data_IF_870248821099
#
_entry.id   IF_870248821099
#
_cell.length_a   1.000
_cell.length_b   1.000
_cell.length_c   1.000
_cell.angle_alpha   90.00
_cell.angle_beta   90.00
_cell.angle_gamma   90.00
#
_symmetry.space_group_name_H-M   'P 1'
#
loop_
_entity.id
_entity.type
_entity.pdbx_description
1 polymer ?
#
# COMPACT_ATOMS: atom_id res chain seq x y z
N UNK A 1 -37.91 -79.19 7.11
CA UNK A 1 -37.35 -78.01 7.65
C UNK A 1 -36.58 -77.06 6.30
N UNK A 2 -36.92 -75.98 6.50
CA UNK A 2 -35.86 -74.45 6.01
C UNK A 2 -35.32 -74.87 4.23
N UNK A 3 -35.32 -74.67 3.25
CA UNK A 3 -35.25 -72.88 2.81
C UNK A 3 -34.26 -72.91 2.07
N UNK A 4 -34.38 -73.02 0.31
CA UNK A 4 -34.02 -71.76 -0.74
C UNK A 4 -32.66 -70.92 -0.31
N UNK A 5 -31.89 -70.99 -1.98
CA UNK A 5 -31.06 -69.75 -2.39
C UNK A 5 -29.81 -70.53 -2.39
N UNK A 6 -29.06 -69.96 -3.42
CA UNK A 6 -29.01 -69.69 -5.12
C UNK A 6 -27.39 -68.81 -4.94
N UNK A 7 -27.07 -69.27 -6.25
CA UNK A 7 -25.96 -68.57 -7.70
C UNK A 7 -25.09 -68.00 -6.82
N UNK A 8 -23.49 -67.97 -7.28
CA UNK A 8 -22.29 -67.28 -6.80
C UNK A 8 -21.81 -67.22 -8.27
N UNK A 9 -21.63 -67.06 -9.10
CA UNK A 9 -20.78 -67.09 -10.82
C UNK A 9 -19.49 -65.75 -10.28
N UNK A 10 -18.42 -65.81 -10.97
CA UNK A 10 -17.35 -65.35 -11.33
C UNK A 10 -17.33 -64.12 -10.32
N UNK A 11 -16.02 -63.62 -10.19
CA UNK A 11 -15.45 -62.18 -10.55
C UNK A 11 -13.87 -62.09 -9.38
N UNK A 12 -13.04 -62.70 -10.21
CA UNK A 12 -11.13 -62.68 -9.77
C UNK A 12 -10.88 -62.08 -10.67
N UNK A 13 -10.98 -61.16 -10.53
CA UNK A 13 -9.67 -59.91 -11.40
C UNK A 13 -10.28 -58.35 -11.79
N UNK A 14 -10.50 -57.64 -10.30
CA UNK A 14 -10.54 -56.84 -10.46
C UNK A 14 -9.49 -56.00 -9.31
N UNK A 15 -7.90 -55.83 -9.88
CA UNK A 15 -6.42 -55.34 -9.34
C UNK A 15 -7.08 -53.62 -9.34
N UNK A 16 -7.74 -52.52 -8.29
CA UNK A 16 -8.11 -51.66 -8.01
C UNK A 16 -6.95 -50.78 -8.49
N UNK A 17 -6.50 -50.20 -9.67
CA UNK A 17 -5.81 -49.32 -10.14
C UNK A 17 -6.24 -48.06 -9.55
N UNK A 18 -6.11 -47.80 -8.05
CA UNK A 18 -6.43 -46.21 -7.79
C UNK A 18 -5.41 -45.52 -8.16
N UNK A 19 -5.76 -45.25 -9.82
CA UNK A 19 -5.31 -43.75 -10.14
C UNK A 19 -5.50 -42.56 -9.39
N UNK A 20 -5.00 -42.39 -8.50
CA UNK A 20 -5.15 -40.72 -8.05
C UNK A 20 -5.01 -39.88 -9.32
N UNK A 21 -5.65 -39.33 -9.39
CA UNK A 21 -5.76 -38.09 -10.48
C UNK A 21 -4.09 -36.83 -9.49
N UNK A 22 -3.41 -37.40 -9.80
CA UNK A 22 -2.42 -36.25 -9.34
C UNK A 22 -2.57 -35.41 -10.31
N UNK A 23 -3.27 -34.52 -9.98
CA UNK A 23 -3.43 -32.74 -10.98
C UNK A 23 -2.08 -32.48 -11.05
N UNK A 24 -1.21 -33.06 -12.51
CA UNK A 24 -0.23 -32.59 -12.22
C UNK A 24 0.62 -31.25 -12.64
N UNK A 25 -0.34 -30.33 -12.41
CA UNK A 25 -0.09 -28.97 -12.57
C UNK A 25 -0.49 -27.75 -11.33
N UNK A 26 -0.87 -28.39 -10.26
CA UNK A 26 -0.51 -27.66 -8.76
C UNK A 26 1.09 -28.14 -8.56
N UNK A 27 1.28 -26.64 -8.06
CA UNK A 27 2.50 -25.91 -7.44
C UNK A 27 2.32 -25.95 -6.34
N UNK A 28 3.50 -26.44 -5.57
CA UNK A 28 3.39 -26.46 -3.69
C UNK A 28 3.06 -24.61 -3.71
N UNK A 29 2.45 -24.27 -2.28
CA UNK A 29 2.21 -23.01 -2.30
C UNK A 29 2.57 -22.65 -0.61
N UNK A 30 2.79 -21.76 -0.63
CA UNK A 30 3.05 -21.21 1.18
C UNK A 30 2.28 -20.01 1.43
N UNK A 31 1.20 -19.91 2.08
CA UNK A 31 0.92 -18.50 2.37
C UNK A 31 1.15 -18.45 3.58
N UNK A 32 1.15 -16.84 4.23
CA UNK A 32 1.96 -16.44 5.54
C UNK A 32 0.78 -15.22 5.60
N UNK A 33 0.30 -15.04 6.78
CA UNK A 33 -0.21 -13.72 6.90
C UNK A 33 0.43 -12.98 8.16
N UNK A 34 0.05 -11.98 9.09
CA UNK A 34 0.09 -11.20 10.31
C UNK A 34 -0.31 -9.68 10.42
N UNK A 35 -0.25 -9.21 10.86
CA UNK A 35 -0.04 -7.80 11.53
C UNK A 35 0.85 -6.91 11.52
N UNK A 36 0.85 -5.79 10.71
CA UNK A 36 2.30 -5.15 10.49
C UNK A 36 1.61 -3.33 10.45
N UNK A 37 1.76 -2.19 10.67
CA UNK A 37 1.61 -0.71 10.69
C UNK A 37 0.40 -0.69 11.20
N UNK A 38 -0.42 -1.12 12.13
CA UNK A 38 -1.82 -0.85 12.17
C UNK A 38 -2.51 -1.65 11.10
N UNK A 39 -2.28 -2.45 10.07
CA UNK A 39 -3.10 -3.34 8.79
C UNK A 39 -1.98 -4.94 9.12
N UNK A 40 -2.72 -5.63 8.38
CA UNK A 40 -2.38 -6.61 7.67
C UNK A 40 -1.54 -6.69 6.54
N UNK A 41 -0.44 -7.56 6.44
CA UNK A 41 0.12 -8.23 5.28
C UNK A 41 -0.14 -9.65 5.05
N UNK A 42 0.10 -10.04 4.06
CA UNK A 42 -0.38 -10.97 2.96
C UNK A 42 1.43 -11.19 2.11
N UNK A 43 2.08 -12.46 2.32
CA UNK A 43 2.60 -13.16 1.53
C UNK A 43 2.79 -14.73 0.93
N UNK A 44 2.20 -14.68 -0.27
CA UNK A 44 2.35 -16.33 -0.87
C UNK A 44 3.72 -16.33 -2.05
N UNK A 45 3.92 -17.44 -1.84
CA UNK A 45 4.83 -17.91 -2.62
C UNK A 45 4.17 -19.54 -3.00
N UNK A 46 5.14 -19.44 -4.58
CA UNK A 46 4.67 -20.44 -5.45
C UNK A 46 5.83 -21.28 -5.70
N UNK A 47 5.95 -22.44 -5.56
CA UNK A 47 7.10 -23.52 -5.96
C UNK A 47 7.92 -24.38 -4.57
N UNK A 48 8.86 -24.65 -5.28
CA UNK A 48 9.95 -25.23 -4.32
C UNK A 48 10.96 -24.66 -3.89
N UNK A 49 11.17 -24.16 -2.87
CA UNK A 49 11.55 -22.84 -1.76
C UNK A 49 12.49 -23.78 -0.60
N UNK A 50 13.57 -23.16 -0.59
CA UNK A 50 14.50 -23.89 0.55
C UNK A 50 14.32 -23.61 1.87
N UNK A 51 13.62 -22.11 1.97
CA UNK A 51 12.82 -22.12 3.45
C UNK A 51 11.95 -22.25 3.68
N UNK A 52 12.01 -23.07 5.10
CA UNK A 52 10.36 -23.35 5.46
C UNK A 52 9.24 -21.62 5.70
N UNK A 53 8.40 -22.32 5.97
CA UNK A 53 7.29 -21.46 6.12
C UNK A 53 7.47 -20.37 7.88
N UNK A 54 7.96 -21.15 8.81
CA UNK A 54 8.53 -20.61 10.33
C UNK A 54 9.73 -19.65 9.96
N UNK A 55 10.52 -20.12 9.02
CA UNK A 55 11.62 -19.45 9.31
C UNK A 55 11.97 -18.05 8.09
N UNK A 56 10.49 -18.38 7.07
CA UNK A 56 10.20 -17.03 6.29
C UNK A 56 9.45 -16.15 6.69
N UNK A 57 8.26 -16.71 8.03
CA UNK A 57 7.62 -15.76 8.73
C UNK A 57 8.64 -15.31 9.80
N UNK A 58 9.61 -15.42 10.18
CA UNK A 58 10.08 -15.02 11.11
C UNK A 58 11.09 -13.47 10.59
N UNK A 59 11.32 -13.53 9.63
CA UNK A 59 12.66 -12.78 8.14
C UNK A 59 11.73 -11.67 8.48
N UNK A 60 10.23 -11.92 7.65
CA UNK A 60 9.04 -11.24 6.90
C UNK A 60 8.71 -10.20 8.52
N UNK A 61 8.30 -10.92 9.33
CA UNK A 61 8.02 -10.00 10.89
C UNK A 61 9.10 -9.42 11.46
N UNK A 62 10.15 -9.43 11.29
CA UNK A 62 11.48 -8.52 11.57
C UNK A 62 11.89 -7.59 10.36
N UNK A 63 11.84 -8.43 9.25
CA UNK A 63 11.60 -7.05 8.44
C UNK A 63 10.80 -5.68 8.52
N UNK A 64 9.48 -5.97 9.01
CA UNK A 64 8.21 -5.44 9.01
C UNK A 64 8.00 -4.46 10.32
N UNK A 65 8.71 -5.13 11.40
CA UNK A 65 9.35 -4.60 12.77
C UNK A 65 9.64 -3.58 12.33
N UNK A 66 11.29 -3.60 12.00
CA UNK A 66 12.33 -2.69 11.51
C UNK A 66 11.66 -1.59 10.78
N UNK A 67 11.33 -1.54 9.90
CA UNK A 67 10.26 -0.53 8.95
C UNK A 67 9.46 0.53 10.36
N UNK A 68 8.36 -0.57 10.93
CA UNK A 68 7.22 0.06 12.41
C UNK A 68 8.18 0.57 13.04
N UNK A 69 9.85 0.46 13.68
CA UNK A 69 10.98 1.06 14.07
C UNK A 69 11.42 2.09 13.84
N UNK A 70 11.15 2.16 12.09
CA UNK A 70 12.42 3.71 11.46
C UNK A 70 11.08 4.50 11.49
N UNK A 71 9.99 3.85 10.63
CA UNK A 71 8.97 4.88 10.29
C UNK A 71 7.53 5.26 10.74
N UNK A 72 7.68 4.30 11.95
CA UNK A 72 5.81 4.76 12.83
C UNK A 72 5.64 6.01 13.11
N UNK A 73 4.80 6.64 12.90
CA UNK A 73 3.81 7.96 13.71
C UNK A 73 3.53 7.66 14.96
N UNK A 74 3.17 6.22 15.06
CA UNK A 74 2.47 5.77 16.23
C UNK A 74 3.46 4.94 17.43
N UNK A 75 4.55 4.41 17.20
CA UNK A 75 5.49 4.41 18.25
C UNK A 75 6.37 5.85 18.71
N UNK A 76 6.23 6.03 19.53
CA UNK A 76 7.16 7.02 20.27
C UNK A 76 8.40 7.41 20.18
N UNK A 77 8.97 5.95 20.31
CA UNK A 77 10.08 5.68 19.98
C UNK A 77 11.01 5.35 18.97
N UNK A 78 10.15 5.49 17.32
CA UNK A 78 10.51 5.32 16.25
C UNK A 78 11.41 6.21 16.16
N UNK A 79 12.53 6.31 14.90
CA UNK A 79 13.38 7.08 14.55
C UNK A 79 12.55 8.31 13.95
N UNK A 80 11.79 7.94 13.20
CA UNK A 80 10.82 9.50 12.59
C UNK A 80 10.01 10.16 13.75
N UNK A 81 9.63 9.23 15.03
CA UNK A 81 8.94 10.05 16.00
C UNK A 81 9.76 10.83 17.02
N UNK A 82 11.23 10.30 17.09
CA UNK A 82 12.00 11.16 17.74
C UNK A 82 12.40 12.10 17.03
N UNK A 83 12.03 12.69 15.01
CA UNK A 83 12.88 13.09 14.53
C UNK A 83 11.59 14.47 15.05
N UNK A 84 10.43 14.09 15.06
CA UNK A 84 9.30 15.05 15.04
C UNK A 84 9.10 15.47 16.73
N UNK A 85 9.45 14.64 17.23
CA UNK A 85 9.47 15.20 18.92
C UNK A 85 10.99 16.47 19.04
N UNK A 86 11.83 16.23 18.73
CA UNK A 86 13.63 17.20 18.41
C UNK A 86 12.77 18.51 18.14
N UNK A 87 13.23 18.99 18.67
CA UNK A 87 13.37 21.15 18.22
C UNK A 87 14.27 21.50 17.94
N UNK A 88 15.66 20.77 17.89
CA UNK A 88 16.80 21.18 17.11
C UNK A 88 16.72 21.12 15.71
N UNK A 89 16.94 21.85 14.57
CA UNK A 89 17.79 22.60 13.42
C UNK A 89 18.75 22.09 12.63
N UNK A 90 19.22 21.16 13.71
CA UNK A 90 20.45 20.25 13.41
C UNK A 90 20.38 19.06 12.29
N UNK A 91 21.00 18.73 11.77
CA UNK A 91 20.98 17.45 11.14
C UNK A 91 20.52 16.30 11.82
N UNK A 92 19.63 15.36 11.99
CA UNK A 92 19.34 14.64 12.86
C UNK A 92 19.78 12.59 12.04
N UNK A 93 20.15 11.77 12.43
CA UNK A 93 20.93 10.62 11.28
C UNK A 93 19.46 9.51 11.31
N UNK A 94 19.25 9.32 10.28
CA UNK A 94 18.38 8.34 9.49
C UNK A 94 18.86 7.04 9.14
N UNK A 95 18.36 5.95 9.23
CA UNK A 95 17.95 5.12 8.18
C UNK A 95 18.53 5.30 6.69
N UNK A 96 19.11 4.30 6.21
CA UNK A 96 18.60 4.67 4.35
C UNK A 96 17.97 4.46 3.91
N UNK A 97 16.82 3.14 4.40
CA UNK A 97 15.47 2.90 4.06
C UNK A 97 14.69 4.03 3.99
N UNK A 98 14.76 4.86 5.38
CA UNK A 98 13.98 5.95 5.69
C UNK A 98 13.84 7.15 4.46
N UNK A 99 15.76 6.98 4.38
CA UNK A 99 16.15 8.16 3.34
C UNK A 99 15.41 7.96 1.48
N UNK A 100 15.75 6.47 1.56
CA UNK A 100 14.93 6.10 0.25
C UNK A 100 13.30 6.80 -0.16
N UNK A 101 12.38 6.74 1.12
CA UNK A 101 11.42 7.28 1.56
C UNK A 101 11.09 8.86 1.14
N UNK A 102 11.55 9.50 2.03
CA UNK A 102 11.95 10.75 1.69
C UNK A 102 12.40 11.72 0.48
N UNK A 103 12.90 10.71 0.06
CA UNK A 103 13.64 10.99 -1.36
C UNK A 103 12.69 10.90 -2.57
N UNK A 104 11.74 9.98 -2.57
CA UNK A 104 10.81 9.14 -3.46
C UNK A 104 9.59 10.53 -2.87
N UNK A 105 9.12 10.90 -1.49
CA UNK A 105 8.43 11.92 -1.45
C UNK A 105 8.36 13.26 -1.39
N UNK A 106 9.87 14.02 -1.59
CA UNK A 106 9.81 15.12 -2.06
C UNK A 106 9.74 15.29 -3.90
N UNK A 107 10.37 14.22 -4.19
CA UNK A 107 9.95 13.87 -6.02
C UNK A 107 8.94 13.70 -6.10
N UNK A 108 8.05 12.92 -5.76
CA UNK A 108 6.52 12.67 -5.87
C UNK A 108 6.04 14.35 -5.64
N UNK A 109 6.03 14.71 -4.41
CA UNK A 109 5.62 15.95 -3.92
C UNK A 109 6.08 17.30 -4.64
N UNK A 110 6.97 17.26 -5.67
CA UNK A 110 7.49 18.14 -6.07
C UNK A 110 7.02 18.38 -7.51
N UNK A 111 6.43 17.22 -7.69
CA UNK A 111 5.92 16.30 -9.37
C UNK A 111 4.29 17.09 -9.44
N UNK A 112 3.78 17.05 -7.38
CA UNK A 112 2.41 16.88 -7.78
C UNK A 112 1.95 18.35 -7.40
N UNK A 113 3.33 19.66 -7.35
CA UNK A 113 3.12 20.84 -6.47
C UNK A 113 2.34 21.07 -5.30
N UNK A 114 3.20 20.21 -4.52
CA UNK A 114 2.93 19.93 -2.94
C UNK A 114 1.98 19.41 -2.94
N UNK A 115 1.12 18.58 -4.02
CA UNK A 115 -0.34 17.69 -3.44
C UNK A 115 0.10 16.54 -2.58
N UNK A 116 1.06 15.55 -2.87
CA UNK A 116 1.83 14.96 -2.12
C UNK A 116 2.66 15.29 -1.00
N UNK A 117 2.53 15.81 0.31
CA UNK A 117 3.22 16.67 0.95
C UNK A 117 3.62 15.90 2.67
N UNK A 118 4.54 15.26 2.72
CA UNK A 118 4.63 14.23 3.64
C UNK A 118 4.78 14.99 5.23
N UNK A 119 5.14 16.46 5.27
CA UNK A 119 5.08 17.54 6.02
C UNK A 119 3.57 18.13 7.05
N UNK A 120 2.35 17.21 5.99
CA UNK A 120 1.27 17.68 5.94
C UNK A 120 0.88 16.97 7.89
N UNK A 121 1.52 16.22 8.49
CA UNK A 121 1.19 16.05 9.72
C UNK A 121 0.71 16.85 10.78
N UNK A 122 0.59 18.02 10.84
CA UNK A 122 0.44 18.93 11.99
C UNK A 122 -1.01 19.08 11.58
N UNK A 123 -1.41 19.09 10.24
CA UNK A 123 -3.53 19.08 10.01
C UNK A 123 -3.92 17.97 9.83
N UNK A 124 -3.13 16.87 9.75
CA UNK A 124 -3.63 15.45 9.90
C UNK A 124 -4.16 14.81 11.76
N UNK A 125 -3.11 15.74 12.53
CA UNK A 125 -3.45 15.48 13.66
C UNK A 125 -4.46 16.42 13.94
N UNK A 126 -4.58 17.65 13.54
CA UNK A 126 -5.91 18.54 13.86
C UNK A 126 -7.20 17.89 13.46
N UNK A 127 -7.12 17.15 12.39
CA UNK A 127 -8.00 16.64 12.47
C UNK A 127 -8.66 15.13 12.66
N UNK A 128 -7.46 15.15 13.58
CA UNK A 128 -8.10 13.60 14.21
C UNK A 128 -8.10 12.08 13.42
N UNK A 129 -6.78 12.16 12.50
CA UNK A 129 -6.79 11.24 11.79
C UNK A 129 -5.31 10.71 11.91
N UNK A 130 -3.96 11.26 12.89
CA UNK A 130 -3.07 10.66 13.46
C UNK A 130 -3.10 10.17 15.21
N UNK A 131 -2.12 10.47 15.27
CA UNK A 131 -1.83 9.23 16.48
C UNK A 131 -2.72 9.95 17.89
N UNK A 132 -3.34 11.42 17.92
CA UNK A 132 -3.32 12.52 19.02
C UNK A 132 -4.97 11.98 19.73
N UNK A 133 -5.53 10.77 18.76
CA UNK A 133 -7.05 10.57 19.37
C UNK A 133 -7.40 11.52 19.63
N UNK A 134 -7.70 13.28 18.80
CA UNK A 134 -8.67 14.36 19.91
C UNK A 134 -9.81 13.83 18.83
N UNK A 135 -10.98 14.35 20.04
CA UNK A 135 -12.42 14.41 19.50
C UNK A 135 -13.12 14.99 18.60
N UNK A 136 -13.46 14.23 16.82
CA UNK A 136 -13.54 15.07 15.88
C UNK A 136 -14.83 16.12 16.08
N UNK A 137 -13.64 16.95 15.97
CA UNK A 137 -14.96 17.99 15.50
C UNK A 137 -14.46 18.91 14.19
N UNK A 138 -14.56 19.52 13.62
CA UNK A 138 -14.07 20.36 12.51
C UNK A 138 -13.00 21.48 12.77
N UNK A 139 -12.05 21.55 12.71
CA UNK A 139 -11.08 22.86 13.20
C UNK A 139 -11.51 24.47 12.84
N UNK A 140 -11.01 25.37 13.90
CA UNK A 140 -11.64 26.75 13.64
C UNK A 140 -11.22 27.11 12.16
N UNK A 141 -10.75 28.25 11.59
CA UNK A 141 -9.92 28.42 10.51
C UNK A 141 -8.53 29.22 10.61
N UNK A 142 -8.48 29.70 12.18
CA UNK A 142 -7.57 30.09 13.09
C UNK A 142 -6.37 28.70 13.39
N UNK A 143 -7.36 27.72 13.51
CA UNK A 143 -6.06 26.37 13.70
C UNK A 143 -5.51 25.74 12.81
N UNK A 144 -6.38 25.96 11.25
CA UNK A 144 -5.94 25.25 10.59
C UNK A 144 -4.83 26.04 9.88
N UNK A 145 -5.04 27.77 9.74
CA UNK A 145 -3.25 28.23 9.24
C UNK A 145 -2.65 28.53 10.24
N UNK A 146 -2.84 28.25 11.77
CA UNK A 146 -1.82 28.00 12.68
C UNK A 146 -0.60 26.88 12.40
N UNK A 147 -1.46 25.66 11.82
CA UNK A 147 -1.08 24.17 11.99
C UNK A 147 -0.38 24.52 10.10
N UNK A 148 -0.84 25.34 9.45
CA UNK A 148 -0.15 25.18 7.78
C UNK A 148 1.54 25.75 7.74
N UNK A 149 1.23 26.77 8.94
CA UNK A 149 2.57 27.61 9.07
C UNK A 149 3.76 25.91 9.34
N UNK A 150 3.47 25.32 9.83
CA UNK A 150 4.39 24.27 10.24
C UNK A 150 4.30 22.78 9.02
N UNK A 151 3.90 23.15 8.29
CA UNK A 151 3.77 22.30 6.83
C UNK A 151 4.80 23.27 5.76
N UNK A 152 5.22 22.14 4.61
CA UNK A 152 6.27 22.46 3.54
C UNK A 152 7.27 21.78 3.45
N UNK A 153 7.21 21.04 2.13
CA UNK A 153 8.47 20.27 1.77
C UNK A 153 9.82 21.08 2.04
N UNK A 154 9.47 22.49 1.56
CA UNK A 154 10.88 23.19 1.25
C UNK A 154 12.02 23.04 2.86
N UNK A 155 10.83 22.93 3.74
CA UNK A 155 11.41 23.10 5.00
C UNK A 155 12.22 21.81 5.29
N UNK A 156 12.15 20.65 4.92
CA UNK A 156 12.51 19.27 5.12
C UNK A 156 13.59 19.24 3.90
N UNK A 157 15.10 18.79 4.99
CA UNK A 157 15.93 18.34 3.63
C UNK A 157 16.84 17.45 4.04
N UNK A 158 16.41 16.67 3.19
CA UNK A 158 17.58 14.82 3.23
C UNK A 158 19.10 15.30 2.92
N UNK A 159 19.80 14.82 3.66
CA UNK A 159 21.62 14.92 3.59
C UNK A 159 22.33 13.58 3.52
N UNK A 160 23.00 13.51 2.17
CA UNK A 160 23.75 12.26 2.05
C UNK A 160 25.48 12.21 2.02
N UNK A 161 26.13 11.50 2.42
CA UNK A 161 27.20 11.40 2.08
C UNK A 161 27.84 9.29 2.01
N UNK A 162 28.86 9.58 2.12
CA UNK A 162 29.57 8.64 2.62
C UNK A 162 29.60 7.72 3.28
N UNK A 163 29.23 8.80 4.45
CA UNK A 163 28.88 8.52 6.02
C UNK A 163 27.79 8.04 6.49
N UNK A 164 26.76 8.39 5.85
CA UNK A 164 25.53 8.25 6.27
C UNK A 164 24.12 9.15 5.62
N UNK A 165 23.20 9.00 6.40
CA UNK A 165 21.84 10.21 5.62
C UNK A 165 21.15 10.75 7.04
N UNK A 166 21.39 12.04 7.21
CA UNK A 166 20.39 12.40 8.30
C UNK A 166 19.54 13.64 7.04
N UNK A 167 18.37 13.72 7.99
CA UNK A 167 17.52 14.66 7.94
C UNK A 167 17.25 15.75 8.27
N UNK A 168 16.71 16.97 8.29
CA UNK A 168 17.23 18.38 8.76
C UNK A 168 15.85 19.07 8.76
N UNK A 169 15.15 20.02 9.58
CA UNK A 169 14.20 20.57 9.29
C UNK A 169 14.57 21.79 10.11
N UNK A 170 14.11 22.82 8.99
CA UNK A 170 14.22 24.80 9.86
C UNK A 170 13.15 24.96 10.46
N UNK A 171 11.97 24.64 10.70
CA UNK A 171 11.14 24.49 11.44
C UNK A 171 10.89 23.27 12.66
N UNK A 172 10.92 23.97 13.96
CA UNK A 172 11.18 23.07 15.21
C UNK A 172 9.82 22.17 15.19
N UNK A 173 8.84 23.03 14.90
CA UNK A 173 7.37 22.25 15.18
C UNK A 173 6.58 21.59 13.84
N UNK A 174 7.55 21.70 13.01
CA UNK A 174 7.28 19.93 11.27
C UNK A 174 7.42 18.96 12.48
N UNK A 175 6.17 18.23 11.67
CA UNK A 175 5.70 16.99 11.89
C UNK A 175 6.16 16.43 10.23
N UNK A 176 6.58 15.41 10.21
CA UNK A 176 6.83 14.62 9.00
C UNK A 176 5.83 13.35 9.27
N UNK A 177 4.93 12.95 8.74
CA UNK A 177 4.31 11.87 8.66
C UNK A 177 4.75 11.22 7.22
N UNK A 178 4.89 9.73 7.66
CA UNK A 178 4.85 8.78 6.40
C UNK A 178 4.56 8.12 5.62
N UNK A 179 3.08 8.09 6.29
CA UNK A 179 2.10 6.66 6.48
C UNK A 179 1.37 6.52 4.90
N UNK A 180 1.64 7.77 4.08
CA UNK A 180 1.26 7.66 3.05
C UNK A 180 2.37 6.89 1.98
N UNK A 181 3.36 6.41 2.38
CA UNK A 181 4.39 5.41 1.74
C UNK A 181 4.69 4.48 2.62
N UNK A 182 4.45 4.35 3.81
CA UNK A 182 4.91 3.19 4.51
C UNK A 182 4.26 1.64 4.17
N UNK A 183 3.16 1.38 3.75
CA UNK A 183 2.91 0.23 3.28
C UNK A 183 3.95 0.21 1.54
N UNK A 184 3.85 0.86 0.56
CA UNK A 184 4.89 0.42 -0.34
C UNK A 184 5.82 0.46 0.33
N UNK A 185 6.35 1.10 0.70
CA UNK A 185 7.64 0.65 1.13
C UNK A 185 7.99 -0.71 2.28
N UNK A 186 6.99 -1.30 3.25
CA UNK A 186 6.99 -2.18 3.46
C UNK A 186 7.01 -3.62 2.34
N UNK A 187 5.91 -3.53 1.37
CA UNK A 187 5.90 -4.13 0.42
C UNK A 187 7.06 -4.59 -0.39
N UNK A 188 7.98 -3.44 -0.88
CA UNK A 188 9.16 -3.60 -1.26
C UNK A 188 10.62 -4.00 -0.22
N UNK A 189 10.20 -3.59 0.58
CA UNK A 189 11.17 -4.37 1.78
C UNK A 189 10.72 -6.18 1.37
N UNK A 190 9.95 -7.03 1.21
CA UNK A 190 9.20 -8.12 1.53
C UNK A 190 9.92 -8.60 -0.19
N UNK A 191 10.02 -7.89 -0.97
CA UNK A 191 9.97 -7.85 -2.17
C UNK A 191 11.91 -8.56 -2.25
N UNK A 192 12.57 -7.36 -1.64
CA UNK A 192 13.65 -7.69 -1.58
C UNK A 192 14.14 -9.45 -0.56
N UNK A 193 13.45 -9.05 0.32
CA UNK A 193 13.72 -10.50 0.93
C UNK A 193 13.74 -11.46 0.19
N UNK A 194 12.31 -11.31 -0.66
CA UNK A 194 12.24 -12.56 -1.73
C UNK A 194 12.82 -12.94 -2.44
N UNK A 195 13.41 -12.00 -2.90
CA UNK A 195 14.80 -12.04 -3.85
C UNK A 195 15.91 -12.62 -2.96
N UNK A 196 16.58 -12.15 -1.81
CA UNK A 196 17.65 -12.71 -0.82
C UNK A 196 17.54 -14.17 -0.78
N UNK A 197 15.93 -14.63 -0.62
CA UNK A 197 15.67 -15.62 -0.56
C UNK A 197 15.87 -16.61 -1.83
N UNK A 198 16.05 -16.06 -3.46
CA UNK A 198 15.65 -16.83 -4.12
C UNK A 198 14.59 -17.19 -4.63
N UNK A 199 13.41 -16.43 -4.08
CA UNK A 199 11.79 -16.44 -4.05
C UNK A 199 11.62 -15.67 -5.33
N UNK A 200 11.42 -16.58 -6.78
CA UNK A 200 10.51 -15.67 -7.71
C UNK A 200 9.32 -15.73 -8.34
N UNK A 201 8.59 -16.39 -7.54
CA UNK A 201 6.70 -16.55 -8.05
C UNK A 201 6.39 -15.94 -6.57
N UNK A 202 5.75 -14.94 -6.24
CA UNK A 202 5.44 -14.35 -4.93
C UNK A 202 3.97 -13.36 -5.51
N UNK A 203 3.19 -12.90 -4.38
CA UNK A 203 2.75 -12.09 -4.33
C UNK A 203 2.69 -11.48 -2.59
N UNK A 204 3.32 -10.39 -2.91
CA UNK A 204 3.10 -9.73 -1.44
C UNK A 204 2.47 -8.59 -1.33
N UNK A 205 1.99 -8.75 -0.26
CA UNK A 205 1.07 -7.21 0.07
C UNK A 205 1.14 -6.99 1.61
N UNK A 206 1.10 -5.74 1.68
CA UNK A 206 1.06 -4.53 2.96
C UNK A 206 -0.44 -3.62 2.81
N UNK A 207 -1.03 -3.87 3.48
CA UNK A 207 -2.44 -2.89 3.61
C UNK A 207 -2.85 -3.18 2.20
N UNK A 208 -3.33 -1.51 1.68
CA UNK A 208 -3.13 -1.45 0.42
C UNK A 208 -2.34 -1.60 -1.07
N UNK A 209 -0.95 -1.62 -0.71
CA UNK A 209 -0.20 -1.77 -1.84
C UNK A 209 0.49 -3.34 -2.16
N UNK A 210 0.56 -3.89 -3.10
CA UNK A 210 1.18 -5.19 -3.53
C UNK A 210 2.22 -5.06 -4.81
N UNK A 211 3.04 -6.25 -4.72
CA UNK A 211 3.51 -6.32 -5.76
C UNK A 211 3.67 -8.11 -6.07
N UNK A 212 3.61 -8.74 -7.20
CA UNK A 212 3.65 -9.82 -7.24
C UNK A 212 4.56 -10.17 -8.80
N UNK A 213 5.28 -11.25 -8.64
CA UNK A 213 6.08 -12.12 -9.86
C UNK A 213 5.69 -13.61 -9.88
N UNK A 214 6.04 -13.62 -11.47
CA UNK A 214 5.86 -15.06 -11.68
C UNK A 214 4.52 -15.73 -11.85
N UNK A 215 4.18 -17.09 -11.19
CA UNK A 215 3.33 -17.92 -11.43
C UNK A 215 2.83 -18.50 -10.26
N UNK A 216 1.41 -18.61 -10.30
CA UNK A 216 0.74 -18.96 -8.24
C UNK A 216 0.97 -20.82 -8.22
N UNK A 217 0.18 -21.11 -7.22
CA UNK A 217 0.08 -22.54 -7.33
C UNK A 217 -0.49 -23.23 -8.39
N UNK A 218 -1.28 -23.03 -8.92
CA UNK A 218 -1.94 -23.32 -10.22
C UNK A 218 -1.07 -22.62 -11.76
N UNK A 219 0.46 -22.48 -11.87
CA UNK A 219 0.41 -22.35 -12.37
C UNK A 219 0.41 -21.28 -13.72
N UNK A 220 -0.19 -19.96 -12.98
CA UNK A 220 -0.77 -18.69 -13.81
C UNK A 220 -0.13 -17.76 -13.23
N UNK A 221 -0.33 -16.16 -13.85
CA UNK A 221 0.43 -15.27 -13.76
C UNK A 221 -0.59 -15.05 -12.29
N UNK A 222 -0.21 -14.29 -10.97
CA UNK A 222 -0.45 -13.63 -10.15
C UNK A 222 -1.86 -12.57 -10.67
N UNK A 223 -2.99 -12.78 -10.19
CA UNK A 223 -4.36 -11.64 -10.32
C UNK A 223 -3.98 -10.55 -9.36
N UNK A 224 -3.84 -9.22 -9.63
CA UNK A 224 -4.30 -8.31 -8.53
C UNK A 224 -5.97 -7.90 -9.14
N UNK A 225 -7.00 -7.87 -7.96
CA UNK A 225 -7.89 -7.35 -8.35
C UNK A 225 -8.19 -5.65 -8.07
N UNK A 226 -8.55 -4.73 -8.81
CA UNK A 226 -9.17 -3.83 -8.63
C UNK A 226 -10.31 -3.30 -7.71
N UNK A 227 -10.65 -2.85 -6.96
CA UNK A 227 -11.94 -3.20 -6.38
C UNK A 227 -12.82 -1.86 -6.78
N UNK A 228 -14.37 -2.31 -6.66
CA UNK A 228 -15.06 -1.30 -6.79
C UNK A 228 -15.22 0.14 -5.60
N UNK A 229 -15.08 1.18 -6.05
CA UNK A 229 -15.43 1.95 -4.80
C UNK A 229 -16.70 1.95 -3.82
N UNK A 230 -17.23 0.88 -3.67
CA UNK A 230 -18.81 0.37 -3.11
C UNK A 230 -18.41 0.13 -1.37
N UNK A 231 -19.60 0.46 -0.85
CA UNK A 231 -19.43 -0.48 0.58
C UNK A 231 -19.88 -1.77 0.38
N UNK A 232 -19.96 -2.11 -0.21
CA UNK A 232 -20.13 -3.70 -0.91
C UNK A 232 -18.40 -4.36 -1.46
N UNK A 233 -18.10 -5.23 -0.59
CA UNK A 233 -16.78 -6.15 -0.17
C UNK A 233 -17.61 -6.94 -1.42
N UNK A 234 -16.21 -7.07 -2.18
CA UNK A 234 -16.20 -8.06 -3.11
C UNK A 234 -16.32 -7.54 -4.90
N UNK A 235 -16.66 -6.37 -5.05
CA UNK A 235 -17.16 -5.92 -6.22
C UNK A 235 -15.82 -5.67 -7.02
N UNK A 236 -15.28 -6.73 -7.99
CA UNK A 236 -14.43 -6.04 -8.82
C UNK A 236 -14.26 -5.68 -10.12
N UNK A 237 -13.52 -5.06 -10.08
CA UNK A 237 -13.49 -3.71 -11.12
C UNK A 237 -12.42 -4.07 -12.46
N UNK A 238 -11.69 -4.58 -11.81
CA UNK A 238 -10.64 -4.72 -12.98
C UNK A 238 -9.46 -5.93 -12.50
N UNK A 239 -8.79 -6.51 -13.38
CA UNK A 239 -8.05 -7.84 -12.74
C UNK A 239 -6.28 -7.11 -13.62
N UNK A 240 -5.43 -7.09 -12.96
CA UNK A 240 -4.28 -7.12 -13.34
C UNK A 240 -2.93 -7.76 -12.76
N UNK A 241 -1.90 -8.23 -14.08
CA UNK A 241 -0.82 -8.98 -14.02
C UNK A 241 0.53 -7.91 -13.78
N UNK A 242 0.94 -8.03 -13.00
CA UNK A 242 2.07 -7.05 -12.19
C UNK A 242 3.33 -7.24 -12.24
N UNK A 243 3.50 -8.49 -12.95
CA UNK A 243 5.19 -8.77 -13.34
C UNK A 243 6.30 -8.33 -13.07
N UNK A 244 6.37 -8.00 -11.65
CA UNK A 244 7.46 -7.17 -10.89
C UNK A 244 6.96 -6.50 -10.08
N UNK A 245 6.21 -5.39 -11.23
CA UNK A 245 6.06 -3.92 -10.49
C UNK A 245 5.23 -4.06 -8.90
N UNK A 246 5.06 -2.67 -8.70
CA UNK A 246 4.13 -2.46 -7.44
C UNK A 246 2.66 -1.54 -7.83
N UNK A 247 1.83 -2.19 -7.21
CA UNK A 247 0.59 -1.31 -7.41
C UNK A 247 0.16 -0.27 -5.85
N UNK A 248 -0.34 0.21 -5.43
CA UNK A 248 -0.99 1.11 -4.92
C UNK A 248 -2.37 1.47 -4.71
N UNK A 249 -3.03 1.95 -4.00
CA UNK A 249 -4.31 2.29 -4.57
C UNK A 249 -4.57 2.95 -3.15
N UNK A 250 -4.47 4.96 -2.99
CA UNK A 250 -5.30 5.58 -2.19
C UNK A 250 -6.73 5.46 -2.62
N UNK A 251 -7.84 5.72 -1.51
CA UNK A 251 -9.21 5.63 -1.63
C UNK A 251 -9.92 6.92 -0.62
N UNK A 252 -10.93 7.53 -1.03
CA UNK A 252 -11.37 8.64 0.14
C UNK A 252 -12.66 7.36 0.48
N UNK A 253 -12.83 6.44 0.42
CA UNK A 253 -13.95 5.70 0.56
C UNK A 253 -14.51 5.37 1.83
N UNK A 254 -13.12 4.63 2.89
CA UNK A 254 -12.71 4.21 3.43
C UNK A 254 -12.44 4.62 5.26
N UNK A 255 -12.01 5.35 5.03
CA UNK A 255 -11.34 6.53 6.41
C UNK A 255 -12.34 7.81 6.27
N UNK A 256 -12.90 8.61 7.21
CA UNK A 256 -13.92 9.66 7.36
C UNK A 256 -14.58 9.68 8.63
N UNK A 257 -15.07 10.70 8.90
CA UNK A 257 -16.02 10.86 9.88
C UNK A 257 -17.27 11.81 9.52
N UNK A 258 -18.02 11.85 9.94
CA UNK A 258 -19.58 12.62 9.38
C UNK A 258 -19.23 13.48 10.50
N UNK A 259 -19.93 15.06 9.99
CA UNK A 259 -20.23 15.65 11.33
C UNK A 259 -21.21 16.93 10.42
N UNK A 260 -22.68 16.95 11.24
CA UNK A 260 -23.52 17.71 10.55
C UNK A 260 -23.78 17.35 9.59
N UNK A 261 -23.93 16.18 9.04
CA UNK A 261 -23.94 15.53 7.63
C UNK A 261 -23.45 15.74 6.55
N UNK A 262 -22.38 16.45 6.43
CA UNK A 262 -20.95 16.55 6.01
C UNK A 262 -19.78 15.32 5.82
N UNK A 263 -19.49 14.47 5.05
CA UNK A 263 -18.27 13.82 5.47
C UNK A 263 -17.12 14.58 4.96
N UNK A 264 -16.26 14.02 6.19
CA UNK A 264 -14.74 14.62 5.71
C UNK A 264 -13.79 13.20 5.95
N UNK A 265 -13.20 13.52 4.71
CA UNK A 265 -11.89 12.03 4.23
C UNK A 265 -10.66 12.33 4.75
N UNK A 266 -9.58 11.54 5.49
CA UNK A 266 -8.68 11.80 6.02
C UNK A 266 -7.53 12.11 4.81
N UNK A 267 -8.35 12.39 3.61
CA UNK A 267 -6.98 13.07 2.72
C UNK A 267 -7.24 13.93 2.90
N UNK A 268 -6.12 14.93 3.57
CA UNK A 268 -5.93 16.67 3.62
C UNK A 268 -5.39 17.17 2.19
N UNK A 269 -5.65 18.08 1.63
CA UNK A 269 -4.88 19.04 0.76
C UNK A 269 -4.34 20.26 1.83
N UNK A 270 -2.81 19.65 1.49
CA UNK A 270 -1.97 20.95 2.01
C UNK A 270 -2.45 21.72 1.81
N UNK A 271 -2.81 22.53 0.44
CA UNK A 271 -2.99 24.06 0.33
C UNK A 271 -4.18 24.32 0.91
N UNK A 272 -5.38 23.71 1.56
CA UNK A 272 -6.41 24.58 1.48
C UNK A 272 -6.14 23.66 3.54
N UNK A 273 -5.81 23.40 3.90
CA UNK A 273 -5.20 22.73 5.21
C UNK A 273 -6.75 22.02 5.71
N UNK A 274 -7.86 21.27 4.85
CA UNK A 274 -8.41 20.62 4.88
C UNK A 274 -8.49 19.60 4.30
N UNK A 275 -9.49 18.34 4.86
CA UNK A 275 -10.21 17.28 3.92
C UNK A 275 -10.25 17.50 2.13
N UNK A 276 -10.49 16.79 1.03
CA UNK A 276 -10.25 16.79 -0.17
C UNK A 276 -11.58 16.81 -0.41
N UNK A 277 -12.98 17.76 -1.13
CA UNK A 277 -13.78 17.63 -1.63
C UNK A 277 -14.33 16.96 -3.05
N UNK A 278 -13.40 16.83 -3.65
CA UNK A 278 -13.49 16.81 -5.30
C UNK A 278 -14.53 15.13 -5.10
N UNK A 279 -14.53 14.86 -6.40
CA UNK A 279 -15.39 13.32 -6.82
C UNK A 279 -14.40 12.26 -6.78
N UNK A 280 -13.48 12.51 -6.69
CA UNK A 280 -12.28 11.09 -6.77
C UNK A 280 -12.38 10.40 -5.80
N UNK A 281 -12.59 9.17 -5.94
CA UNK A 281 -12.99 8.07 -4.57
C UNK A 281 -12.17 7.22 -4.92
N UNK A 282 -11.03 6.79 -5.62
CA UNK A 282 -9.72 5.75 -5.84
C UNK A 282 -8.68 6.34 -6.70
N UNK A 283 -7.76 6.20 -6.47
CA UNK A 283 -7.04 6.26 -7.36
C UNK A 283 -5.39 5.29 -7.17
N UNK A 284 -5.44 4.30 -8.40
CA UNK A 284 -4.89 2.97 -8.36
C UNK A 284 -3.60 3.26 -9.49
N UNK A 285 -2.68 3.19 -9.11
CA UNK A 285 -0.99 3.40 -9.37
C UNK A 285 -0.01 2.38 -9.38
N UNK A 286 0.68 2.36 -10.86
CA UNK A 286 1.50 0.87 -11.29
C UNK A 286 2.42 1.87 -11.12
N UNK A 287 3.50 1.16 -10.72
CA UNK A 287 5.13 2.01 -10.55
C UNK A 287 6.20 0.74 -10.72
N UNK A 288 7.56 0.83 -11.12
CA UNK A 288 8.66 0.20 -10.70
C UNK A 288 8.56 -0.90 -9.20
N UNK A 289 8.09 0.17 -7.90
CA UNK A 289 7.95 -0.20 -6.96
C UNK A 289 6.83 0.28 -6.29
N UNK A 290 6.58 -0.21 -5.42
CA UNK A 290 5.34 -0.29 -4.31
C UNK A 290 5.65 1.16 -3.66
N UNK A 291 6.72 1.60 -3.04
CA UNK A 291 6.85 2.64 -2.37
C UNK A 291 6.57 4.40 -3.35
N UNK A 292 7.07 3.70 -4.89
CA UNK A 292 6.57 4.83 -5.82
C UNK A 292 4.83 4.72 -6.11
N UNK A 293 4.25 3.81 -6.30
CA UNK A 293 2.93 4.02 -6.79
C UNK A 293 2.13 4.13 -5.35
N UNK A 294 2.74 3.76 -3.87
CA UNK A 294 1.45 4.33 -2.66
C UNK A 294 1.90 5.89 -2.71
N UNK A 295 3.16 6.51 -3.05
CA UNK A 295 3.53 8.39 -3.08
C UNK A 295 2.31 8.31 -4.00
N UNK A 296 2.48 8.31 -5.50
CA UNK A 296 1.57 8.85 -6.42
C UNK A 296 0.12 8.90 -6.15
N UNK A 297 -0.40 7.24 -5.17
CA UNK A 297 -1.89 7.04 -5.25
C UNK A 297 -2.44 8.57 -4.74
N UNK A 298 -1.88 8.82 -3.95
CA UNK A 298 -2.24 9.69 -2.50
C UNK A 298 -1.58 11.34 -3.34
N UNK A 299 -0.98 11.73 -4.15
CA UNK A 299 -0.70 12.63 -4.19
C UNK A 299 -1.73 13.15 -5.64
N UNK A 300 -1.80 11.91 -6.35
CA UNK A 300 -3.17 11.85 -7.46
C UNK A 300 -4.69 11.74 -6.68
N UNK A 301 -4.81 11.43 -5.64
CA UNK A 301 -5.96 11.77 -4.75
C UNK A 301 -6.01 13.08 -4.25
N UNK A 302 -5.08 13.87 -3.89
CA UNK A 302 -4.72 15.06 -3.74
C UNK A 302 -5.38 16.55 -4.80
N UNK A 303 -4.94 15.75 -5.78
CA UNK A 303 -5.12 16.67 -6.63
C UNK A 303 -6.13 16.38 -7.54
N UNK A 304 -6.88 15.41 -7.27
CA UNK A 304 -8.40 15.16 -7.91
C UNK A 304 -8.13 14.61 -9.47
N UNK A 305 -9.42 14.43 -10.21
CA UNK A 305 -9.65 13.49 -11.47
C UNK A 305 -9.10 14.74 -12.45
N UNK A 306 -8.78 15.42 -12.86
CA UNK A 306 -8.62 16.30 -14.06
C UNK A 306 -7.23 16.76 -13.88
N UNK A 307 -6.60 16.96 -13.31
CA UNK A 307 -5.26 17.45 -12.55
C UNK A 307 -4.42 16.03 -12.56
N UNK A 308 -4.96 15.17 -11.74
CA UNK A 308 -4.68 14.17 -11.92
C UNK A 308 -3.89 13.34 -13.21
N UNK A 309 -5.36 13.46 -13.91
CA UNK A 309 -4.86 12.61 -15.26
C UNK A 309 -3.92 13.22 -15.76
N UNK A 310 -4.19 14.80 -16.48
CA UNK A 310 -3.29 15.15 -16.59
C UNK A 310 -1.42 15.01 -16.79
N UNK A 311 -1.47 15.34 -15.21
CA UNK A 311 0.01 14.99 -14.72
C UNK A 311 0.48 13.43 -15.20
N UNK A 312 -0.50 12.38 -15.47
CA UNK A 312 -0.16 11.12 -15.35
C UNK A 312 -0.21 10.63 -16.99
N UNK A 313 -0.65 11.39 -17.60
CA UNK A 313 -0.47 11.60 -19.00
C UNK A 313 1.03 12.23 -18.97
N UNK A 314 1.30 13.22 -18.91
CA UNK A 314 2.68 13.90 -19.08
C UNK A 314 3.73 13.16 -18.36
N UNK A 315 3.39 12.82 -17.36
CA UNK A 315 4.73 11.92 -16.80
C UNK A 315 4.64 10.15 -17.07
N UNK A 316 3.84 9.81 -17.95
CA UNK A 316 3.78 8.64 -18.78
C UNK A 316 3.37 7.33 -17.75
N UNK A 317 2.78 7.68 -16.33
CA UNK A 317 2.53 7.00 -15.49
C UNK A 317 1.09 5.57 -15.74
N UNK A 318 1.05 4.60 -15.06
CA UNK A 318 0.02 4.02 -15.28
C UNK A 318 -0.92 4.00 -14.32
N UNK A 319 -1.86 5.35 -14.35
CA UNK A 319 -2.91 5.30 -13.27
C UNK A 319 -4.23 4.70 -13.94
N UNK A 320 -5.06 4.25 -12.63
CA UNK A 320 -6.49 3.88 -12.86
C UNK A 320 -7.33 5.06 -12.09
N UNK A 321 -8.40 5.56 -12.40
CA UNK A 321 -8.95 7.04 -11.17
C UNK A 321 -10.17 6.64 -11.19
N UNK A 322 -10.98 6.32 -10.47
CA UNK A 322 -12.35 6.18 -10.55
C UNK A 322 -13.09 7.41 -9.37
N UNK A 323 -14.20 7.86 -10.03
CA UNK A 323 -14.68 9.34 -9.66
C UNK A 323 -16.40 8.76 -9.50
N UNK A 324 -17.15 9.70 -8.30
CA UNK A 324 -18.40 9.51 -7.77
C UNK A 324 -18.87 10.05 -9.37
N UNK A 325 -20.06 9.70 -10.00
CA UNK A 325 -20.91 10.28 -10.34
C UNK A 325 -22.44 10.37 -9.79
N UNK A 326 -23.19 11.27 -10.33
CA UNK A 326 -25.07 11.12 -9.98
C UNK A 326 -25.43 10.12 -10.17
N UNK A 327 -25.65 8.87 -11.14
CA UNK A 327 -25.85 8.11 -11.65
C UNK A 327 -24.87 6.54 -11.01
N UNK A 328 -24.16 6.45 -10.02
CA UNK A 328 -22.88 6.13 -9.32
C UNK A 328 -20.98 6.04 -9.53
N UNK A 329 -20.51 5.43 -10.32
CA UNK A 329 -19.55 5.65 -10.51
C UNK A 329 -18.81 5.45 -12.10
N UNK A 330 -17.86 6.33 -12.32
CA UNK A 330 -16.94 6.13 -13.41
C UNK A 330 -15.68 6.29 -13.64
N UNK A 331 -15.12 5.36 -14.06
CA UNK A 331 -13.22 5.26 -14.31
C UNK A 331 -12.42 5.55 -15.81
N UNK A 332 -11.72 5.84 -15.13
CA UNK A 332 -10.39 6.63 -16.13
C UNK A 332 -9.48 5.89 -15.97
N UNK A 333 -8.67 5.32 -17.35
CA UNK A 333 -7.10 4.71 -17.37
C UNK A 333 -6.69 5.19 -18.31
N UNK A 334 -4.89 5.32 -17.66
CA UNK A 334 -4.10 5.61 -18.96
C UNK A 334 -3.95 4.57 -19.67
N UNK A 335 -3.76 5.13 -21.13
CA UNK A 335 -2.90 3.88 -22.09
C UNK A 335 -1.52 2.41 -21.23
N UNK A 336 -1.05 3.13 -20.52
CA UNK A 336 0.00 2.83 -20.07
C UNK A 336 -0.62 1.68 -18.45
N UNK A 337 -1.94 2.08 -18.15
CA UNK A 337 -2.02 0.89 -17.45
C UNK A 337 -2.61 0.39 -18.09
N UNK A 338 -3.26 0.03 -19.18
CA UNK A 338 -3.99 -0.94 -20.03
C UNK A 338 -2.97 -1.99 -20.63
N UNK A 339 -1.73 -1.69 -20.16
CA UNK A 339 -0.72 -3.12 -20.64
C UNK A 339 -0.35 -4.01 -19.72
N UNK A 340 -1.18 -3.66 -18.46
CA UNK A 340 -1.27 -4.70 -17.06
C UNK A 340 -2.61 -5.19 -17.07
N UNK A 341 -3.89 -4.96 -17.87
CA UNK A 341 -4.77 -5.47 -17.70
C UNK A 341 -4.94 -7.30 -18.35
N UNK A 342 -5.18 -8.10 -17.88
CA UNK A 342 -5.33 -9.25 -18.07
C UNK A 342 -6.29 -9.60 -18.73
N UNK A 343 -6.16 -10.29 -19.87
CA UNK A 343 -7.86 -10.15 -21.20
C UNK A 343 -8.29 -11.65 -20.67
#
# INVERSE_FOLDING_TARGET
MANVFAKGLLLSLVLGLLTACNDQNTRPQMDIDGKTMGTFYSVKVSGDVAVDKQQLQQQIDAVLERANDDISTYRNDSVLSRFNQSRSTDPQPIPRGMADIILMAQRIGRDTQGAMDITVGPLVNLWGFGPDKRVVKVPSQQQIEAAQKNVGLQHLKLIGDDHGEWLQKDLPEMYVDLSTLGEGYGVDQLVQLMARNGITNYLVSVGGAVSSRGVNGQGKAWRVAIQKPTDRENAVQALVDLQGYGISTAGSYRNYFEQDGQRYSHVIDPTTGRPITHRLVSATVIAPTALEADGWDTGLMVLGMEKALKLAQEKGLAVYLISKTDEGFSAVMTPQFKAFLVK
#
